data_IF_171217194404
#
_entry.id   IF_171217194404
#
_cell.length_a   1.000
_cell.length_b   1.000
_cell.length_c   1.000
_cell.angle_alpha   90.00
_cell.angle_beta   90.00
_cell.angle_gamma   90.00
#
_symmetry.space_group_name_H-M   'P 1'
#
loop_
_entity.id
_entity.type
_entity.pdbx_description
1 polymer ?
#
# COMPACT_ATOMS: atom_id res chain seq x y z
N UNK A 1 11.77 16.63 -7.73
CA UNK A 1 12.21 15.60 -7.19
C UNK A 1 11.52 15.76 -5.38
N UNK A 2 10.47 16.61 -5.25
CA UNK A 2 9.98 17.46 -4.11
C UNK A 2 9.04 17.02 -3.35
N UNK A 3 8.95 16.71 -2.22
CA UNK A 3 7.79 15.86 -0.90
C UNK A 3 7.76 17.51 -0.97
N UNK A 4 5.71 17.75 -1.07
CA UNK A 4 5.23 19.11 -0.45
C UNK A 4 4.15 18.66 0.19
N UNK A 5 4.11 18.90 1.32
CA UNK A 5 2.50 18.94 2.00
C UNK A 5 1.60 19.67 1.27
N UNK A 6 0.16 19.42 0.66
CA UNK A 6 -0.64 20.58 0.25
C UNK A 6 -2.04 19.98 0.86
N UNK A 7 -2.54 20.21 2.12
CA UNK A 7 -3.33 20.30 2.82
C UNK A 7 -4.04 18.69 3.01
N UNK A 8 -4.53 18.10 2.55
CA UNK A 8 -4.73 16.46 3.08
C UNK A 8 -4.04 15.46 1.99
N UNK A 9 -3.03 16.13 1.45
CA UNK A 9 -2.21 15.06 0.74
C UNK A 9 -0.53 15.75 0.51
N UNK A 10 0.51 14.42 0.39
CA UNK A 10 1.37 14.61 0.52
C UNK A 10 2.11 13.79 -0.93
N UNK A 11 2.34 15.47 -1.42
CA UNK A 11 2.58 15.66 -3.44
C UNK A 11 4.17 15.03 -3.35
N UNK A 12 4.38 14.07 -4.01
CA UNK A 12 6.00 12.95 -4.33
C UNK A 12 6.16 13.23 -5.50
N UNK A 13 7.33 14.05 -6.06
CA UNK A 13 7.09 14.66 -7.62
C UNK A 13 7.72 12.54 -8.42
N UNK A 14 7.90 12.43 -9.20
CA UNK A 14 8.25 11.08 -9.64
C UNK A 14 9.60 10.58 -9.59
N UNK A 15 10.49 11.76 -9.32
CA UNK A 15 11.49 11.37 -8.79
C UNK A 15 12.21 11.02 -7.46
N UNK A 16 10.88 11.46 -6.70
CA UNK A 16 11.48 10.97 -5.17
C UNK A 16 11.44 9.43 -5.12
N UNK A 17 12.59 9.13 -3.99
CA UNK A 17 12.76 7.79 -4.10
C UNK A 17 12.29 7.28 -2.93
N UNK A 18 12.54 6.04 -2.68
CA UNK A 18 11.96 5.55 -1.57
C UNK A 18 12.40 5.50 -0.40
N UNK A 19 14.00 5.82 -0.39
CA UNK A 19 14.62 6.25 0.99
C UNK A 19 14.40 8.13 1.36
N UNK A 20 14.09 8.61 0.56
CA UNK A 20 13.80 9.98 0.31
C UNK A 20 12.14 10.03 1.23
N UNK A 21 11.31 9.05 0.81
CA UNK A 21 9.95 9.21 1.37
C UNK A 21 10.00 8.71 3.17
N UNK A 22 11.19 7.65 2.74
CA UNK A 22 11.39 6.82 4.26
C UNK A 22 11.55 8.06 5.23
N UNK A 23 12.53 8.52 4.84
CA UNK A 23 12.93 9.64 5.71
C UNK A 23 12.32 11.37 5.86
N UNK A 24 11.03 10.95 5.01
CA UNK A 24 10.43 12.51 5.59
C UNK A 24 9.55 12.32 6.56
N UNK A 25 9.41 13.60 7.22
CA UNK A 25 8.40 13.20 8.51
C UNK A 25 7.03 13.60 8.42
N UNK A 26 6.65 13.73 7.24
CA UNK A 26 5.37 13.20 7.08
C UNK A 26 4.49 11.69 6.62
N UNK A 27 5.49 11.20 6.91
CA UNK A 27 5.71 9.24 6.55
C UNK A 27 4.90 8.66 7.45
N UNK A 28 3.63 8.40 7.05
CA UNK A 28 2.96 7.43 8.58
C UNK A 28 3.86 6.19 8.60
N UNK A 29 3.86 5.83 10.11
CA UNK A 29 4.66 4.70 10.29
C UNK A 29 4.88 3.57 9.72
N UNK A 30 3.17 3.26 9.25
CA UNK A 30 3.21 2.25 8.49
C UNK A 30 3.94 2.09 7.50
N UNK A 31 3.37 3.03 6.87
CA UNK A 31 4.19 3.07 5.56
C UNK A 31 5.73 3.37 5.09
N UNK A 32 6.26 3.76 6.10
CA UNK A 32 8.13 3.67 6.46
C UNK A 32 8.41 1.93 6.98
N UNK A 33 7.46 1.34 7.43
CA UNK A 33 7.68 0.18 7.63
C UNK A 33 7.50 -0.55 6.69
N UNK A 34 6.47 -0.37 5.54
CA UNK A 34 6.18 -1.35 4.34
C UNK A 34 7.51 -0.83 3.32
N UNK A 35 8.02 0.19 2.99
CA UNK A 35 9.37 0.72 2.35
C UNK A 35 10.72 0.16 2.93
N UNK A 36 11.03 -0.04 4.42
CA UNK A 36 11.69 -0.49 4.84
C UNK A 36 12.27 -1.99 4.52
N UNK A 37 10.82 -2.75 4.60
CA UNK A 37 10.79 -4.17 4.28
C UNK A 37 10.61 -4.20 2.96
N UNK A 38 10.72 -3.34 2.05
CA UNK A 38 10.51 -3.98 0.18
C UNK A 38 11.90 -4.02 -0.26
N UNK A 39 12.92 -3.47 0.29
CA UNK A 39 14.21 -3.34 -0.49
C UNK A 39 15.21 -2.96 0.36
N UNK A 40 16.66 -3.26 0.37
CA UNK A 40 17.80 -2.93 1.12
C UNK A 40 18.22 -1.18 0.80
N UNK A 41 18.49 -1.39 1.70
CA UNK A 41 19.09 0.75 1.64
C UNK A 41 19.85 1.15 0.16
N UNK A 42 20.71 0.03 -0.53
CA UNK A 42 21.11 0.79 -1.41
C UNK A 42 20.32 0.80 -2.35
N UNK A 43 18.99 0.00 -2.54
CA UNK A 43 18.17 -0.01 -3.37
C UNK A 43 16.86 1.15 -3.42
N UNK A 44 16.83 1.28 -2.22
CA UNK A 44 15.74 2.36 -1.52
C UNK A 44 16.32 3.85 -2.16
N UNK A 45 17.49 3.79 -2.00
CA UNK A 45 18.32 5.37 -2.20
C UNK A 45 18.09 5.28 -3.79
N UNK A 46 17.98 4.62 -5.07
CA UNK A 46 17.78 4.23 -6.15
C UNK A 46 16.25 3.84 -6.52
N UNK A 47 15.68 3.25 -6.21
CA UNK A 47 14.39 3.32 -6.44
C UNK A 47 13.18 4.34 -6.38
N UNK A 48 12.42 4.83 -7.27
CA UNK A 48 11.56 5.95 -6.90
C UNK A 48 10.09 5.29 -6.56
N UNK A 49 9.48 6.04 -5.72
CA UNK A 49 8.38 5.88 -5.99
C UNK A 49 7.33 5.65 -6.65
N UNK A 50 7.06 6.41 -7.96
CA UNK A 50 6.84 6.08 -9.53
C UNK A 50 6.50 4.83 -9.53
N UNK A 51 8.23 4.65 -9.72
CA UNK A 51 8.70 3.22 -10.30
C UNK A 51 8.40 2.01 -9.77
N UNK A 52 8.44 1.97 -8.26
CA UNK A 52 8.39 0.59 -7.21
C UNK A 52 6.83 0.74 -7.41
N UNK A 53 5.60 1.24 -7.36
CA UNK A 53 4.55 1.48 -7.77
C UNK A 53 3.95 0.21 -9.06
N UNK A 54 4.63 1.16 -10.19
CA UNK A 54 4.62 0.22 -11.48
C UNK A 54 4.95 -1.22 -11.61
N UNK A 55 6.44 -1.41 -10.96
CA UNK A 55 6.98 -2.99 -10.96
C UNK A 55 6.53 -3.46 -9.45
N UNK A 56 5.76 -3.33 -8.60
CA UNK A 56 5.16 -3.51 -7.72
C UNK A 56 4.72 -5.16 -7.74
N UNK A 57 5.15 -6.02 -7.57
CA UNK A 57 4.01 -7.39 -7.45
C UNK A 57 3.10 -7.61 -6.49
N UNK A 58 2.45 -9.02 -6.43
CA UNK A 58 1.95 -9.22 -5.39
C UNK A 58 2.47 -9.34 -4.15
N UNK A 59 3.73 -9.84 -3.62
CA UNK A 59 4.33 -9.71 -2.28
C UNK A 59 5.69 -8.48 -2.46
N UNK A 60 5.11 -7.29 -2.96
CA UNK A 60 5.84 -6.17 -2.86
C UNK A 60 4.98 -5.42 -1.56
N UNK A 61 5.81 -5.06 -0.09
CA UNK A 61 4.89 -4.21 0.63
C UNK A 61 4.81 -2.76 0.67
N UNK A 62 5.51 -2.14 -0.46
CA UNK A 62 5.26 -0.83 -0.58
C UNK A 62 3.94 -1.05 -1.59
N UNK A 63 3.84 -1.60 -2.50
CA UNK A 63 2.76 -1.66 -3.48
C UNK A 63 1.45 -2.02 -2.81
N UNK A 64 1.32 -2.94 -1.44
CA UNK A 64 0.37 -3.18 -0.96
C UNK A 64 -0.05 -2.30 0.29
N UNK A 65 1.08 -1.01 0.43
CA UNK A 65 0.45 -0.53 1.60
C UNK A 65 -0.21 1.20 0.68
N UNK A 66 0.70 1.12 -0.40
CA UNK A 66 -0.10 2.16 -1.05
C UNK A 66 -1.26 1.79 -1.58
N UNK A 67 -1.47 0.52 -2.04
CA UNK A 67 -2.88 0.39 -2.81
C UNK A 67 -4.05 0.20 -1.76
N UNK A 68 -3.68 0.13 -0.28
CA UNK A 68 -4.40 0.79 0.39
C UNK A 68 -4.54 1.92 0.99
N UNK A 69 -3.88 2.91 0.59
CA UNK A 69 -3.85 4.21 0.70
C UNK A 69 -4.54 5.01 -0.68
N UNK A 70 -4.89 4.43 -1.51
CA UNK A 70 -5.07 4.34 -2.74
C UNK A 70 -4.43 6.22 -3.53
N UNK A 71 -3.85 6.09 -3.44
CA UNK A 71 -3.37 7.59 -3.58
C UNK A 71 -3.52 7.92 -5.29
N UNK A 72 -3.56 9.20 -5.60
CA UNK A 72 -3.97 9.65 -6.84
C UNK A 72 -2.37 9.82 -7.20
N UNK A 73 -2.42 9.24 -8.96
CA UNK A 73 -1.26 9.38 -9.81
C UNK A 73 -1.58 10.58 -10.80
N UNK A 74 -0.70 11.41 -10.97
CA UNK A 74 -1.18 12.61 -12.29
C UNK A 74 -0.12 11.89 -13.36
N UNK A 75 -0.76 11.92 -14.43
CA UNK A 75 -0.18 11.27 -15.59
C UNK A 75 0.16 12.43 -16.57
N UNK A 76 1.01 12.51 -17.23
CA UNK A 76 1.15 13.40 -18.39
C UNK A 76 1.42 12.47 -19.90
N UNK A 77 0.71 13.13 -20.70
CA UNK A 77 0.94 12.69 -21.95
C UNK A 77 1.51 13.69 -23.09
N UNK A 78 2.01 14.02 -24.03
CA UNK A 78 2.58 15.18 -24.64
C UNK A 78 1.35 15.33 -25.39
N UNK A 79 1.10 16.88 -25.47
CA UNK A 79 0.04 17.55 -25.99
C UNK A 79 -1.59 17.27 -25.51
N UNK A 80 -1.37 16.96 -24.17
CA UNK A 80 -2.64 16.22 -23.42
C UNK A 80 -2.69 16.74 -22.34
N UNK A 81 -4.02 17.53 -21.41
CA UNK A 81 -3.85 17.73 -20.22
C UNK A 81 -3.50 16.57 -19.25
N UNK A 82 -2.68 17.05 -18.29
CA UNK A 82 -3.21 15.96 -16.85
C UNK A 82 -4.00 15.23 -16.79
N UNK A 83 -3.76 13.69 -16.50
CA UNK A 83 -4.68 12.82 -16.02
C UNK A 83 -4.39 12.51 -14.37
N UNK A 84 -5.59 12.58 -13.79
CA UNK A 84 -5.70 12.03 -12.46
C UNK A 84 -6.34 10.61 -12.33
N UNK A 85 -5.84 9.62 -11.40
CA UNK A 85 -6.22 8.62 -11.96
C UNK A 85 -5.83 7.76 -10.33
N UNK A 86 -6.94 6.93 -9.75
CA UNK A 86 -6.33 6.96 -8.80
C UNK A 86 -5.59 5.39 -8.96
N UNK A 87 -4.58 4.31 -7.57
CA UNK A 87 -4.06 3.58 -8.22
C UNK A 87 -4.37 2.64 -8.15
N UNK A 88 -5.79 2.70 -7.52
CA UNK A 88 -6.48 1.53 -7.34
C UNK A 88 -7.37 0.89 -8.44
N UNK A 89 -7.93 1.99 -9.34
CA UNK A 89 -7.78 1.97 -10.61
C UNK A 89 -7.11 1.22 -12.29
N UNK A 90 -6.05 1.26 -11.70
CA UNK A 90 -4.86 1.13 -12.68
C UNK A 90 -4.04 0.11 -12.13
N UNK A 91 -4.57 -0.35 -11.50
CA UNK A 91 -2.92 -1.62 -10.37
C UNK A 91 -2.69 -2.69 -11.29
N UNK A 92 -3.84 -3.55 -12.00
CA UNK A 92 -4.06 -4.35 -12.52
C UNK A 92 -3.61 -4.46 -14.10
N UNK A 93 -3.85 -2.97 -14.66
CA UNK A 93 -3.54 -2.64 -16.53
C UNK A 93 -2.37 -1.18 -16.30
N UNK A 94 -1.86 -1.90 -15.56
CA UNK A 94 -0.37 -0.58 -15.02
C UNK A 94 0.66 -0.29 -16.54
N UNK A 95 0.41 -1.57 -16.80
CA UNK A 95 1.29 -1.40 -18.22
C UNK A 95 0.78 -0.45 -19.25
N UNK A 96 -0.64 -0.88 -19.77
CA UNK A 96 -1.62 -0.36 -20.66
C UNK A 96 -1.84 1.26 -20.36
N UNK A 97 -2.10 1.53 -18.99
CA UNK A 97 -2.70 2.61 -18.49
C UNK A 97 -1.46 3.82 -18.57
N UNK A 98 -0.24 3.32 -18.43
CA UNK A 98 1.13 4.13 -18.34
C UNK A 98 1.62 4.33 -19.98
N UNK A 99 1.05 3.37 -20.84
CA UNK A 99 1.98 3.72 -22.25
C UNK A 99 1.63 4.84 -22.72
N UNK A 100 2.88 5.22 -23.46
CA UNK A 100 2.65 6.68 -23.54
C UNK A 100 2.77 7.69 -22.43
N UNK A 101 2.32 7.69 -21.58
CA UNK A 101 2.99 8.42 -20.48
C UNK A 101 3.79 8.39 -19.60
N UNK A 102 3.48 9.42 -18.57
CA UNK A 102 4.45 9.78 -17.75
C UNK A 102 4.01 10.25 -16.41
N UNK A 103 3.98 9.21 -14.93
CA UNK A 103 3.78 9.51 -14.16
C UNK A 103 4.85 11.12 -13.79
N UNK A 104 4.00 11.97 -13.39
CA UNK A 104 4.95 13.37 -13.21
C UNK A 104 4.86 13.86 -11.26
N UNK A 105 3.62 13.24 -10.39
CA UNK A 105 3.08 13.35 -9.35
C UNK A 105 2.46 11.60 -8.50
N UNK A 106 3.07 11.39 -7.39
CA UNK A 106 1.97 10.52 -6.48
C UNK A 106 1.30 11.31 -5.16
N UNK A 107 0.28 11.58 -5.43
CA UNK A 107 -0.59 12.55 -4.26
C UNK A 107 -1.12 11.01 -2.82
N UNK A 108 -0.08 11.29 -2.27
CA UNK A 108 -0.96 10.33 -0.80
C UNK A 108 -1.96 11.09 -0.03
N UNK A 109 -2.86 10.43 0.56
CA UNK A 109 -3.72 10.86 1.42
C UNK A 109 -2.87 11.16 2.76
N UNK A 110 -2.99 11.96 3.90
CA UNK A 110 -2.47 12.30 4.80
C UNK A 110 -3.31 12.03 6.01
N UNK A 111 -4.94 12.47 6.19
CA UNK A 111 -5.61 11.89 7.22
C UNK A 111 -6.61 10.86 6.96
N UNK A 112 -5.64 9.80 7.15
CA UNK A 112 -5.82 8.60 7.36
C UNK A 112 -4.93 7.47 8.53
N UNK A 113 -5.66 7.08 8.92
CA UNK A 113 -4.88 5.88 9.89
C UNK A 113 -4.63 4.67 8.58
N UNK A 114 -3.62 4.11 8.74
CA UNK A 114 -2.86 3.15 8.30
C UNK A 114 -1.84 2.08 9.00
N UNK A 115 -2.14 1.13 8.46
CA UNK A 115 -1.76 -0.12 9.34
C UNK A 115 -1.12 -1.04 8.35
N UNK A 116 -0.19 -1.40 8.59
CA UNK A 116 0.80 -2.55 7.81
C UNK A 116 1.16 -4.12 8.98
N UNK A 117 0.70 -5.33 8.38
CA UNK A 117 1.08 -6.23 9.10
C UNK A 117 1.59 -7.27 8.55
N UNK A 118 2.96 -8.38 8.77
CA UNK A 118 3.25 -9.20 8.10
C UNK A 118 3.73 -10.22 8.94
N UNK A 119 3.67 -11.55 7.83
CA UNK A 119 4.78 -12.96 8.26
C UNK A 119 5.19 -13.09 6.95
N UNK A 120 7.17 -13.27 7.33
CA UNK A 120 7.79 -13.65 6.67
C UNK A 120 8.77 -14.68 7.58
N UNK A 121 9.41 -15.04 6.51
CA UNK A 121 10.61 -16.43 7.50
C UNK A 121 11.82 -16.09 8.20
N UNK A 122 12.07 -14.60 7.74
CA UNK A 122 12.78 -13.59 8.46
C UNK A 122 12.75 -12.47 8.43
N UNK A 123 13.16 -11.63 9.07
CA UNK A 123 13.23 -10.03 8.73
C UNK A 123 13.77 -9.53 7.40
N UNK A 124 14.45 -10.24 6.97
CA UNK A 124 15.03 -9.68 5.44
C UNK A 124 14.11 -10.54 4.41
N UNK A 125 12.99 -11.42 4.75
CA UNK A 125 12.27 -12.05 3.55
C UNK A 125 11.58 -11.12 2.93
N UNK A 126 10.97 -11.21 1.97
CA UNK A 126 9.90 -10.25 1.25
C UNK A 126 8.82 -11.11 1.99
N UNK A 127 7.11 -10.83 2.35
CA UNK A 127 6.00 -11.38 3.09
C UNK A 127 5.39 -12.86 2.47
N UNK A 128 5.61 -13.66 2.85
CA UNK A 128 4.55 -14.56 2.87
C UNK A 128 3.45 -14.69 3.00
N UNK A 129 2.68 -13.59 3.66
CA UNK A 129 1.41 -12.78 4.44
C UNK A 129 1.79 -11.19 4.29
N UNK A 130 0.89 -10.50 4.12
CA UNK A 130 0.63 -9.35 4.61
C UNK A 130 -0.87 -8.84 4.52
N UNK A 131 -0.59 -7.87 5.28
CA UNK A 131 -2.02 -6.96 5.07
C UNK A 131 -1.94 -5.43 5.44
N UNK A 132 -2.14 -4.83 3.97
CA UNK A 132 -2.38 -2.88 4.94
C UNK A 132 -3.87 -2.76 4.79
N UNK A 133 -4.45 -2.38 5.76
CA UNK A 133 -5.58 -1.95 6.20
C UNK A 133 -5.49 -0.48 6.19
N UNK A 134 -6.10 0.37 5.73
CA UNK A 134 -6.32 2.27 5.96
C UNK A 134 -7.83 2.43 6.19
N UNK A 135 -7.81 3.60 6.91
CA UNK A 135 -9.55 3.81 7.49
C UNK A 135 -8.88 5.46 7.39
N UNK A 136 -10.20 5.94 6.72
CA UNK A 136 -10.82 7.25 6.94
C UNK A 136 -11.69 7.92 8.16
N UNK A 137 -11.56 9.23 8.51
CA UNK A 137 -12.62 9.44 9.70
C UNK A 137 -13.31 9.32 9.42
N UNK A 138 -14.33 9.19 8.13
CA UNK A 138 -15.60 8.95 7.86
C UNK A 138 -15.80 7.16 7.82
N UNK A 139 -14.89 6.79 8.21
CA UNK A 139 -15.12 5.10 8.63
C UNK A 139 -15.14 4.82 7.32
N UNK A 140 -14.50 4.77 6.01
CA UNK A 140 -14.28 4.24 5.23
C UNK A 140 -12.91 3.16 5.47
N UNK A 141 -13.34 1.62 4.90
CA UNK A 141 -12.16 1.04 5.25
C UNK A 141 -11.50 0.25 3.69
N UNK A 142 -10.41 0.47 3.79
CA UNK A 142 -9.58 -0.40 2.43
C UNK A 142 -8.95 -1.72 2.84
N UNK A 143 -9.12 -2.35 2.47
CA UNK A 143 -8.22 -3.92 3.29
C UNK A 143 -7.34 -4.66 2.07
N UNK A 144 -6.41 -4.45 2.03
CA UNK A 144 -5.19 -4.82 0.86
C UNK A 144 -4.25 -6.03 1.31
N UNK A 145 -4.63 -7.34 0.33
CA UNK A 145 -3.26 -8.29 0.83
C UNK A 145 -1.93 -8.46 -0.18
N UNK A 146 -1.15 -8.65 0.60
CA UNK A 146 0.14 -9.11 -0.65
C UNK A 146 0.68 -10.19 0.41
N UNK A 147 1.72 -10.65 -0.33
CA UNK A 147 2.43 -12.24 -0.09
C UNK A 147 2.03 -13.20 -1.17
N UNK A 148 1.33 -12.50 -2.72
CA UNK A 148 1.16 -14.09 -3.19
C UNK A 148 0.64 -13.25 -4.51
N UNK A 149 0.34 -13.74 -5.49
CA UNK A 149 -0.05 -13.11 -7.03
C UNK A 149 1.00 -12.17 -8.18
N UNK A 150 0.16 -11.74 -8.95
CA UNK A 150 0.85 -10.85 -9.63
C UNK A 150 0.80 -9.30 -9.12
N UNK A 151 0.20 -9.06 -8.39
CA UNK A 151 -0.50 -7.66 -7.85
C UNK A 151 -0.92 -7.96 -6.58
N UNK A 152 -0.88 -7.05 -5.55
CA UNK A 152 -1.96 -7.06 -4.39
C UNK A 152 -3.24 -7.23 -4.61
N UNK A 153 -3.97 -7.77 -3.54
CA UNK A 153 -5.78 -8.19 -3.96
C UNK A 153 -6.35 -7.05 -2.91
N UNK A 154 -7.19 -5.84 -3.18
CA UNK A 154 -8.03 -5.48 -2.72
C UNK A 154 -8.97 -6.59 -2.68
N UNK A 155 -9.48 -6.94 -1.01
CA UNK A 155 -10.61 -7.58 -0.41
C UNK A 155 -12.01 -7.05 0.25
N UNK A 156 -11.51 -5.56 0.32
CA UNK A 156 -12.28 -4.96 1.25
C UNK A 156 -12.23 -2.98 0.45
N UNK A 157 -13.09 -2.36 0.00
CA UNK A 157 -13.22 -1.07 0.12
C UNK A 157 -14.67 -1.08 0.38
N UNK A 158 -15.24 -0.44 1.80
CA UNK A 158 -16.24 -0.08 2.39
C UNK A 158 -16.47 0.72 3.07
N UNK A 159 -17.37 0.79 3.72
CA UNK A 159 -17.84 1.79 4.05
C UNK A 159 -18.01 2.06 5.90
N UNK A 160 -17.27 0.58 6.73
CA UNK A 160 -16.95 -0.12 7.24
C UNK A 160 -16.05 -1.12 7.48
N UNK A 161 -15.16 -1.40 8.64
CA UNK A 161 -14.40 -2.87 8.46
C UNK A 161 -15.39 -4.11 8.56
N UNK A 162 -16.50 -3.87 9.27
CA UNK A 162 -17.39 -5.30 9.22
C UNK A 162 -17.24 -6.89 7.63
N UNK A 163 -16.31 -7.79 8.02
CA UNK A 163 -16.56 -8.64 8.09
C UNK A 163 -15.05 -8.70 7.25
N UNK A 164 -14.27 -7.72 7.15
CA UNK A 164 -13.01 -7.74 7.06
C UNK A 164 -11.77 -8.54 7.10
N UNK A 165 -11.99 -9.40 7.77
CA UNK A 165 -10.78 -11.31 8.33
C UNK A 165 -11.19 -11.67 8.02
N UNK A 166 -12.66 -12.04 7.89
CA UNK A 166 -13.20 -13.32 6.63
C UNK A 166 -13.13 -12.91 5.20
N UNK A 167 -13.39 -11.94 5.02
CA UNK A 167 -13.15 -11.70 3.31
C UNK A 167 -11.72 -11.91 3.21
N UNK A 168 -10.50 -11.62 3.84
CA UNK A 168 -9.45 -11.62 4.21
C UNK A 168 -9.04 -13.32 3.51
N UNK A 169 -9.40 -14.28 4.37
CA UNK A 169 -9.02 -15.77 4.36
C UNK A 169 -9.94 -16.38 3.24
N UNK A 170 -11.04 -15.57 2.83
CA UNK A 170 -11.84 -15.82 1.61
C UNK A 170 -10.91 -15.72 0.64
N UNK A 171 -10.26 -14.23 0.18
CA UNK A 171 -9.35 -14.21 -0.80
C UNK A 171 -8.10 -14.76 -1.32
N UNK A 172 -7.82 -15.46 -0.05
CA UNK A 172 -6.60 -16.20 -0.26
C UNK A 172 -6.93 -18.08 -0.05
N UNK A 173 -7.90 -18.26 -0.09
CA UNK A 173 -8.22 -19.82 0.26
C UNK A 173 -7.90 -20.81 -1.09
N UNK A 174 -7.48 -19.83 -2.30
CA UNK A 174 -6.75 -20.76 -3.34
C UNK A 174 -5.17 -20.10 -3.83
N UNK A 175 -4.39 -19.17 -2.56
CA UNK A 175 -3.39 -18.97 -2.79
C UNK A 175 -2.15 -19.81 -2.32
N UNK A 176 -1.83 -20.51 -3.34
CA UNK A 176 -0.74 -21.82 -2.85
C UNK A 176 0.55 -21.77 -3.89
N UNK A 177 1.23 -21.51 -3.54
CA UNK A 177 2.99 -21.57 -3.96
C UNK A 177 3.70 -22.55 -2.99
N UNK A 178 4.83 -22.57 -3.85
CA UNK A 178 6.20 -23.27 -2.58
C UNK A 178 6.80 -22.61 -1.99
N UNK A 179 6.22 -21.21 -1.20
CA UNK A 179 6.19 -20.59 0.55
C UNK A 179 5.34 -21.24 1.17
N UNK A 180 4.49 -21.59 0.89
CA UNK A 180 3.50 -21.36 1.98
C UNK A 180 2.34 -21.93 1.19
N UNK A 181 1.36 -22.81 1.96
CA UNK A 181 -0.20 -23.42 1.43
C UNK A 181 -1.45 -22.26 1.69
N UNK A 182 -2.20 -22.55 0.61
CA UNK A 182 -3.47 -21.89 0.88
C UNK A 182 -4.49 -21.97 2.28
N UNK A 183 -4.46 -23.19 2.77
CA UNK A 183 -4.74 -22.99 4.43
C UNK A 183 -4.10 -21.73 5.15
N UNK A 184 -2.54 -21.84 5.29
CA UNK A 184 -1.88 -21.25 5.97
C UNK A 184 -1.83 -19.44 5.73
N UNK A 185 -2.28 -19.50 4.45
CA UNK A 185 -2.31 -17.93 3.94
C UNK A 185 -3.76 -17.64 4.23
N UNK A 186 -4.94 -17.87 3.96
CA UNK A 186 -6.05 -17.67 4.20
C UNK A 186 -6.15 -17.76 5.68
N UNK A 187 -5.61 -18.49 6.89
CA UNK A 187 -5.86 -18.63 8.32
C UNK A 187 -5.09 -17.10 8.81
N UNK A 188 -3.88 -16.98 7.75
CA UNK A 188 -3.09 -15.63 8.35
C UNK A 188 -3.56 -14.55 8.02
N UNK A 189 -3.70 -14.49 6.92
CA UNK A 189 -4.29 -13.01 6.30
C UNK A 189 -5.59 -12.69 7.27
N UNK A 190 -6.78 -13.37 7.62
CA UNK A 190 -7.59 -12.79 8.82
C UNK A 190 -7.11 -12.37 9.87
N UNK A 191 -5.92 -13.36 10.72
CA UNK A 191 -5.34 -12.76 11.55
C UNK A 191 -4.87 -11.27 11.51
N UNK A 192 -3.92 -11.20 10.49
CA UNK A 192 -3.07 -10.41 9.85
C UNK A 192 -4.27 -8.82 9.98
N UNK A 193 -5.15 -8.84 9.58
CA UNK A 193 -6.20 -8.00 9.05
C UNK A 193 -7.17 -7.51 10.24
N UNK A 194 -7.24 -8.74 11.21
CA UNK A 194 -7.74 -8.30 12.97
C UNK A 194 -6.62 -7.41 13.26
N UNK A 195 -5.08 -7.53 13.19
CA UNK A 195 -4.10 -7.10 14.29
C UNK A 195 -4.30 -5.58 13.41
N UNK A 196 -4.26 -5.75 12.22
CA UNK A 196 -4.11 -3.83 11.73
C UNK A 196 -5.35 -3.32 11.93
N UNK A 197 -6.32 -3.90 12.19
CA UNK A 197 -7.78 -2.97 12.62
C UNK A 197 -7.69 -2.87 14.36
N UNK A 198 -6.91 -3.24 14.99
CA UNK A 198 -6.64 -3.19 16.53
C UNK A 198 -5.95 -2.37 16.24
N UNK A 199 -4.63 -2.54 15.89
CA UNK A 199 -3.63 -1.34 15.18
C UNK A 199 -4.34 0.01 15.03
N UNK A 200 -5.25 0.18 14.01
CA UNK A 200 -6.27 0.87 14.12
C UNK A 200 -6.78 1.94 15.00
N UNK A 201 -7.60 1.17 15.77
CA UNK A 201 -8.31 1.46 16.67
C UNK A 201 -7.42 2.15 17.87
N UNK A 202 -6.31 1.47 18.17
CA UNK A 202 -5.21 2.25 19.39
C UNK A 202 -4.39 3.32 18.41
N UNK A 203 -4.44 3.61 17.12
CA UNK A 203 -3.87 5.21 16.99
C UNK A 203 -5.04 6.23 17.36
N UNK A 204 -6.44 5.65 16.68
CA UNK A 204 -7.58 6.52 17.10
C UNK A 204 -8.10 7.19 18.81
N UNK A 205 -7.92 6.05 19.41
CA UNK A 205 -7.82 6.58 20.86
C UNK A 205 -6.67 7.50 21.40
N UNK A 206 -5.15 7.19 21.09
CA UNK A 206 -4.75 8.06 21.26
C UNK A 206 -4.63 9.59 20.35
N UNK A 207 -4.80 9.49 19.56
CA UNK A 207 -5.72 11.07 19.29
C UNK A 207 -6.41 11.22 18.84
N UNK A 208 -7.73 10.77 19.73
CA UNK A 208 -8.55 11.68 20.52
C UNK A 208 -8.39 11.83 21.29
N UNK A 209 -7.58 11.58 22.50
CA UNK A 209 -7.03 12.54 23.96
C UNK A 209 -6.07 13.38 24.21
N UNK A 210 -5.55 13.84 23.14
CA UNK A 210 -4.62 14.92 22.57
C UNK A 210 -5.90 15.75 21.84
#
# INVERSE_FOLDING_TARGET
TDIVSRGKTLALGAGVTLQGLLDHPDTPAALAKSIRHQDSYNRRQVGTVAGSLLAGDGRSPFAAACYALDPILILEEHGKPPEKVHLGDILGLREEAVQGKLITEVLLPQKTWLAYEYVARTPADRPVVSAAVCQWSSGRTRVVLGGYGEIPVLVLDGPSSDGAAAAAADAFSGAEDHWASAEYRSETAGVLVERGLESIRRMREKNGRS
#
